data_IF_584979066011
#
_entry.id   IF_584979066011
#
_cell.length_a   1.000
_cell.length_b   1.000
_cell.length_c   1.000
_cell.angle_alpha   90.00
_cell.angle_beta   90.00
_cell.angle_gamma   90.00
#
_symmetry.space_group_name_H-M   'P 1'
#
loop_
_entity.id
_entity.type
_entity.pdbx_description
1 polymer ?
#
# COMPACT_ATOMS: atom_id res chain seq x y z
N UNK A 1 -24.73 55.08 -59.52
CA UNK A 1 -24.12 55.90 -58.10
C UNK A 1 -23.42 54.29 -57.28
N UNK A 2 -22.40 53.74 -57.37
CA UNK A 2 -21.10 53.88 -56.68
C UNK A 2 -21.23 52.44 -56.09
N UNK A 3 -20.10 51.52 -56.00
CA UNK A 3 -18.85 51.15 -56.66
C UNK A 3 -18.79 50.01 -56.22
N UNK A 4 -18.06 49.44 -57.28
CA UNK A 4 -16.57 48.54 -57.25
C UNK A 4 -16.04 47.55 -56.45
N UNK A 5 -15.95 45.97 -57.03
CA UNK A 5 -14.60 45.76 -57.42
C UNK A 5 -14.17 45.50 -55.93
N UNK A 6 -12.83 44.59 -55.90
CA UNK A 6 -12.12 43.65 -56.81
C UNK A 6 -11.36 42.36 -55.75
N UNK A 7 -10.96 41.29 -56.30
CA UNK A 7 -9.98 40.57 -55.14
C UNK A 7 -8.60 40.38 -55.25
N UNK A 8 -7.82 39.84 -54.59
CA UNK A 8 -6.45 39.28 -54.43
C UNK A 8 -5.72 40.20 -53.72
N UNK A 9 -4.90 39.75 -52.75
CA UNK A 9 -3.89 38.63 -53.13
C UNK A 9 -3.35 38.68 -51.40
N UNK A 10 -2.04 37.84 -51.36
CA UNK A 10 -1.60 36.13 -50.66
C UNK A 10 -0.54 36.53 -49.72
N UNK A 11 -0.26 35.31 -48.79
CA UNK A 11 0.08 35.75 -47.36
C UNK A 11 1.45 35.52 -46.83
N UNK A 12 1.70 35.94 -45.50
CA UNK A 12 2.71 36.10 -45.11
C UNK A 12 2.11 36.42 -43.61
N UNK A 13 2.31 35.75 -42.08
CA UNK A 13 3.51 34.97 -41.64
C UNK A 13 3.74 33.87 -40.94
N UNK A 14 4.62 33.45 -40.75
CA UNK A 14 5.38 31.97 -39.51
C UNK A 14 5.74 33.07 -38.61
N UNK A 15 5.01 33.47 -37.28
CA UNK A 15 5.01 33.69 -36.11
C UNK A 15 5.08 32.25 -35.25
N UNK A 16 6.49 31.68 -34.84
CA UNK A 16 6.78 30.32 -33.79
C UNK A 16 6.62 30.83 -32.17
N UNK A 17 5.56 29.94 -31.84
CA UNK A 17 5.44 30.09 -30.35
C UNK A 17 5.18 28.52 -29.61
N UNK A 18 6.29 27.78 -29.71
CA UNK A 18 6.02 26.40 -29.03
C UNK A 18 6.81 26.54 -27.45
N UNK A 19 5.38 26.37 -26.70
CA UNK A 19 6.19 26.17 -25.43
C UNK A 19 4.91 25.03 -24.70
N UNK A 20 5.02 24.22 -24.31
CA UNK A 20 3.81 24.02 -22.73
C UNK A 20 2.79 23.90 -22.18
N UNK A 21 1.87 22.88 -23.92
CA UNK A 21 1.09 22.07 -22.56
C UNK A 21 1.37 21.07 -21.73
N UNK A 22 1.97 21.73 -20.87
CA UNK A 22 2.33 20.27 -19.79
C UNK A 22 0.94 20.02 -19.59
N UNK A 23 0.34 18.82 -20.14
CA UNK A 23 -1.14 18.30 -19.38
C UNK A 23 -0.48 17.52 -18.34
N UNK A 24 -1.24 18.94 -17.52
CA UNK A 24 -1.45 18.51 -15.74
C UNK A 24 -1.98 16.99 -15.78
N UNK A 25 -1.72 16.11 -16.07
CA UNK A 25 -2.83 14.99 -15.36
C UNK A 25 -2.75 14.67 -14.14
N UNK A 26 -3.03 15.48 -13.21
CA UNK A 26 -3.12 15.00 -11.56
C UNK A 26 -4.31 14.04 -11.97
N UNK A 27 -4.09 12.98 -12.24
CA UNK A 27 -4.98 11.69 -12.07
C UNK A 27 -5.67 12.32 -10.85
N UNK A 28 -6.79 12.28 -10.51
CA UNK A 28 -7.73 12.53 -9.19
C UNK A 28 -7.56 11.25 -8.62
N UNK A 29 -7.18 10.74 -7.49
CA UNK A 29 -7.27 9.45 -6.57
C UNK A 29 -8.66 9.29 -6.35
N UNK A 30 -8.58 7.79 -6.68
CA UNK A 30 -10.14 6.99 -6.05
C UNK A 30 -10.15 7.61 -3.91
N UNK A 31 -9.50 8.22 -4.11
CA UNK A 31 -9.69 8.28 -2.09
C UNK A 31 -10.50 9.46 -2.15
N UNK A 32 -11.88 9.68 -1.34
CA UNK A 32 -12.11 11.02 -1.32
C UNK A 32 -11.72 12.08 -0.71
N UNK A 33 -11.48 13.27 -1.00
CA UNK A 33 -10.66 14.29 0.15
C UNK A 33 -10.69 14.43 0.98
N UNK A 34 -12.08 14.49 1.77
CA UNK A 34 -12.24 14.49 3.49
C UNK A 34 -11.98 13.03 4.19
N UNK A 35 -11.63 11.32 3.37
CA UNK A 35 -11.18 10.74 3.66
C UNK A 35 -9.74 10.80 5.47
N UNK A 36 -10.05 10.17 6.31
CA UNK A 36 -9.10 10.36 7.07
C UNK A 36 -9.11 8.31 7.90
N UNK A 37 -7.40 8.30 8.17
CA UNK A 37 -7.00 7.16 8.57
C UNK A 37 -7.30 7.41 10.22
N UNK A 38 -8.38 6.56 10.49
CA UNK A 38 -9.16 6.13 11.76
C UNK A 38 -7.89 5.04 12.15
N UNK A 39 -7.23 5.33 13.30
CA UNK A 39 -6.86 3.99 14.30
C UNK A 39 -7.52 3.62 14.96
N UNK A 40 -7.69 2.29 15.06
CA UNK A 40 -8.35 1.73 15.84
C UNK A 40 -7.33 0.11 16.34
N UNK A 41 -7.66 0.30 17.74
CA UNK A 41 -6.88 -0.31 19.00
C UNK A 41 -8.33 -1.63 19.01
N UNK A 42 -8.78 -2.89 18.43
CA UNK A 42 -9.20 -3.81 18.35
C UNK A 42 -8.28 -4.78 19.57
N UNK A 43 -9.00 -5.83 19.83
CA UNK A 43 -8.32 -6.67 20.87
C UNK A 43 -9.45 -8.02 20.42
N UNK A 44 -8.83 -8.87 20.06
CA UNK A 44 -9.80 -10.19 19.61
C UNK A 44 -9.56 -10.95 21.27
N UNK A 45 -10.59 -11.82 21.29
CA UNK A 45 -10.76 -12.70 22.13
C UNK A 45 -9.61 -14.20 22.35
N UNK A 46 -8.85 -13.92 23.39
CA UNK A 46 -7.26 -14.94 23.49
C UNK A 46 -8.02 -16.50 23.99
N UNK A 47 -8.53 -15.90 24.88
CA UNK A 47 -9.54 -17.29 25.98
C UNK A 47 -10.21 -17.99 25.29
N UNK A 48 -10.79 -17.35 24.38
CA UNK A 48 -11.99 -18.65 23.15
C UNK A 48 -11.06 -19.89 23.00
N UNK A 49 -11.82 -21.04 23.44
CA UNK A 49 -11.13 -22.65 22.68
C UNK A 49 -11.69 -22.58 20.94
N UNK A 50 -10.63 -22.40 20.39
CA UNK A 50 -11.24 -22.01 18.83
C UNK A 50 -10.58 -23.50 18.79
N UNK A 51 -11.53 -24.86 17.73
CA UNK A 51 -11.24 -25.85 16.89
C UNK A 51 -10.27 -25.42 15.94
N UNK A 52 -9.25 -26.70 15.82
CA UNK A 52 -8.42 -26.55 14.70
C UNK A 52 -8.39 -26.17 13.48
N UNK A 53 -9.66 -27.12 13.19
CA UNK A 53 -10.19 -26.38 11.94
C UNK A 53 -11.41 -25.27 12.12
N UNK A 54 -10.81 -24.40 12.71
CA UNK A 54 -12.29 -22.79 12.87
C UNK A 54 -12.77 -22.85 11.61
N UNK A 55 -12.37 -22.44 10.24
CA UNK A 55 -13.02 -22.16 9.28
C UNK A 55 -13.74 -23.40 8.85
N UNK A 56 -15.21 -23.59 9.48
CA UNK A 56 -16.30 -24.22 8.84
C UNK A 56 -15.75 -25.93 9.11
N UNK A 57 -15.03 -25.71 9.97
CA UNK A 57 -14.44 -28.08 9.77
C UNK A 57 -13.56 -28.21 8.84
N UNK A 58 -13.30 -27.24 8.25
CA UNK A 58 -12.25 -27.43 6.41
C UNK A 58 -10.90 -27.37 6.96
N UNK A 59 -10.20 -28.20 6.44
CA UNK A 59 -8.61 -28.59 7.06
C UNK A 59 -8.05 -27.38 5.95
N UNK A 60 -8.16 -27.51 4.49
CA UNK A 60 -7.76 -26.65 3.28
C UNK A 60 -8.39 -25.41 3.85
N UNK A 61 -9.18 -24.73 4.07
CA UNK A 61 -9.88 -23.25 4.05
C UNK A 61 -8.58 -22.40 5.14
N UNK A 62 -8.94 -23.91 6.80
CA UNK A 62 -8.00 -23.18 7.72
C UNK A 62 -6.86 -23.06 7.06
N UNK A 63 -5.88 -23.99 6.74
CA UNK A 63 -4.66 -23.90 6.60
C UNK A 63 -4.49 -22.44 5.57
N UNK A 64 -5.28 -22.44 4.94
CA UNK A 64 -4.97 -21.02 3.78
C UNK A 64 -5.01 -19.84 4.48
N UNK A 65 -6.04 -19.67 5.71
CA UNK A 65 -6.05 -18.37 6.37
C UNK A 65 -4.99 -18.20 7.21
N UNK A 66 -4.34 -19.72 7.54
CA UNK A 66 -3.33 -19.80 8.84
C UNK A 66 -2.46 -19.06 8.03
N UNK A 67 -2.08 -19.73 6.96
CA UNK A 67 -0.50 -18.89 6.45
C UNK A 67 -0.91 -17.81 5.32
N UNK A 68 -1.84 -17.25 5.43
CA UNK A 68 -2.09 -15.57 5.03
C UNK A 68 -1.96 -15.20 5.82
N UNK A 69 -1.98 -15.25 7.68
CA UNK A 69 -1.54 -14.51 8.67
C UNK A 69 0.20 -14.88 8.85
N UNK A 70 0.19 -15.89 8.98
CA UNK A 70 1.57 -16.01 9.12
C UNK A 70 2.43 -15.81 8.56
N UNK A 71 2.44 -15.27 7.06
CA UNK A 71 3.73 -14.28 6.32
C UNK A 71 3.18 -12.64 6.34
N UNK A 72 2.65 -12.62 7.01
CA UNK A 72 2.26 -10.78 7.02
C UNK A 72 3.19 -9.81 8.02
N UNK A 73 3.50 -10.65 9.56
CA UNK A 73 3.65 -9.39 10.40
C UNK A 73 5.18 -9.46 10.14
N UNK A 74 5.72 -9.85 9.73
CA UNK A 74 7.41 -9.49 8.76
C UNK A 74 7.22 -8.50 7.69
N UNK A 75 6.35 -8.76 6.85
CA UNK A 75 6.26 -8.15 5.76
C UNK A 75 6.03 -6.83 6.39
N UNK A 76 5.04 -6.41 7.46
CA UNK A 76 4.15 -5.58 7.90
C UNK A 76 5.62 -4.50 8.57
N UNK A 77 6.23 -5.23 9.13
CA UNK A 77 7.13 -4.30 9.90
C UNK A 77 8.17 -3.72 8.86
N UNK A 78 8.66 -4.52 7.45
CA UNK A 78 9.38 -3.96 6.57
C UNK A 78 8.70 -3.15 5.82
N UNK A 79 7.53 -3.16 5.69
CA UNK A 79 6.63 -2.06 4.69
C UNK A 79 6.61 -0.58 5.85
N UNK A 80 6.30 -0.72 7.12
CA UNK A 80 6.70 0.00 7.68
C UNK A 80 7.94 0.94 7.73
N UNK A 81 9.17 0.01 7.95
CA UNK A 81 10.01 0.40 8.23
C UNK A 81 10.48 1.31 6.54
N UNK A 82 9.64 1.13 5.62
CA UNK A 82 10.38 1.32 4.30
C UNK A 82 9.63 2.91 4.38
N UNK A 83 8.53 2.91 4.61
CA UNK A 83 7.31 3.97 4.35
C UNK A 83 8.23 5.04 5.67
N UNK A 84 8.49 5.08 6.71
CA UNK A 84 9.29 5.61 7.49
C UNK A 84 10.59 6.41 7.00
N UNK A 85 11.02 5.33 6.15
CA UNK A 85 12.26 6.33 5.25
C UNK A 85 12.03 6.97 4.64
N UNK A 86 10.86 7.10 3.84
CA UNK A 86 10.56 7.84 2.51
C UNK A 86 9.95 9.27 3.60
N UNK A 87 9.38 9.28 4.80
CA UNK A 87 8.53 10.13 5.50
C UNK A 87 8.63 11.80 5.75
N UNK A 88 9.85 12.30 5.67
CA UNK A 88 10.60 13.33 5.51
C UNK A 88 10.31 13.79 4.67
N UNK A 89 10.10 13.27 3.21
CA UNK A 89 10.20 13.66 1.98
C UNK A 89 8.83 14.17 1.59
N UNK A 90 7.73 13.63 1.87
CA UNK A 90 6.44 13.68 1.80
C UNK A 90 5.81 14.71 2.26
N UNK A 91 4.98 15.53 1.39
CA UNK A 91 3.96 16.71 2.04
C UNK A 91 3.38 16.29 3.45
N UNK A 92 3.27 17.31 3.95
CA UNK A 92 2.63 17.31 5.51
C UNK A 92 1.35 16.37 5.63
N UNK A 93 0.35 16.64 4.98
CA UNK A 93 -1.01 15.23 4.93
C UNK A 93 -0.70 14.17 4.56
N UNK A 94 0.63 13.61 3.66
CA UNK A 94 0.89 12.54 3.52
C UNK A 94 1.53 11.71 5.04
N UNK A 95 2.79 12.57 5.07
CA UNK A 95 3.43 12.35 6.03
C UNK A 95 2.55 11.85 7.91
N UNK A 96 1.52 12.75 7.77
CA UNK A 96 0.37 12.76 8.66
C UNK A 96 -0.09 11.33 8.63
N UNK A 97 -0.56 10.90 7.28
CA UNK A 97 -1.44 9.83 6.74
C UNK A 97 -0.30 8.74 7.25
N UNK A 98 0.70 8.29 6.50
CA UNK A 98 1.57 7.50 7.23
C UNK A 98 2.04 7.49 8.55
N UNK A 99 1.90 8.47 9.15
CA UNK A 99 1.99 8.08 10.88
C UNK A 99 0.94 7.23 11.34
N UNK A 100 -0.35 7.67 10.76
CA UNK A 100 -1.60 7.04 11.68
C UNK A 100 -1.67 5.63 10.83
N UNK A 101 -1.22 5.18 9.29
CA UNK A 101 -0.95 3.94 9.04
C UNK A 101 -0.24 3.07 9.95
N UNK A 102 0.70 3.55 10.16
CA UNK A 102 2.07 3.39 10.83
C UNK A 102 1.56 2.66 12.14
N UNK A 103 0.48 3.61 12.79
CA UNK A 103 0.24 2.94 14.21
C UNK A 103 -0.77 1.77 13.60
N UNK A 104 -2.01 1.93 12.94
CA UNK A 104 -2.73 1.11 12.55
C UNK A 104 -1.88 -0.07 12.36
N UNK A 105 -0.75 -0.16 11.45
CA UNK A 105 -0.39 -1.55 10.85
C UNK A 105 0.09 -2.09 12.40
N UNK A 106 0.87 -2.01 13.40
CA UNK A 106 1.36 -1.88 14.32
C UNK A 106 -0.04 -2.83 15.61
N UNK A 107 -0.79 -2.18 15.36
CA UNK A 107 -1.96 -2.96 16.12
C UNK A 107 -2.32 -3.69 15.38
N UNK A 108 -2.53 -4.04 14.06
CA UNK A 108 -2.39 -5.25 13.24
C UNK A 108 -2.01 -5.78 13.70
N UNK A 109 -0.33 -5.78 13.38
CA UNK A 109 0.58 -7.08 13.39
C UNK A 109 0.25 -7.75 14.88
N UNK A 110 0.35 -7.20 16.02
CA UNK A 110 -0.12 -7.96 17.18
C UNK A 110 -1.56 -8.50 17.33
N UNK A 111 -2.24 -8.34 16.50
CA UNK A 111 -3.59 -9.12 16.14
C UNK A 111 -3.10 -10.78 15.65
N UNK A 112 -2.25 -10.46 14.66
CA UNK A 112 -1.52 -11.15 13.60
C UNK A 112 -0.43 -12.77 14.50
N UNK A 113 0.16 -12.03 15.61
CA UNK A 113 1.44 -12.43 16.52
C UNK A 113 0.69 -13.31 17.36
N UNK A 114 -1.07 -12.99 17.54
CA UNK A 114 -1.74 -12.94 18.80
C UNK A 114 -2.27 -14.44 17.87
N UNK A 115 -3.05 -14.31 16.90
CA UNK A 115 -3.40 -15.46 16.21
C UNK A 115 -2.72 -16.34 15.66
N UNK A 116 -1.80 -15.87 15.11
CA UNK A 116 -0.03 -17.01 14.96
C UNK A 116 0.16 -18.03 16.02
N UNK A 117 -0.22 -17.29 17.41
CA UNK A 117 0.51 -18.11 18.95
C UNK A 117 -0.69 -19.63 18.77
N UNK A 118 -1.88 -19.06 18.13
CA UNK A 118 -3.10 -20.16 18.11
C UNK A 118 -2.28 -21.34 17.15
N UNK A 119 -1.91 -20.47 16.03
CA UNK A 119 -2.21 -22.01 15.00
C UNK A 119 -0.68 -22.67 15.30
N UNK A 120 -0.04 -21.86 15.82
CA UNK A 120 1.30 -22.79 16.75
C UNK A 120 0.77 -24.15 17.73
N UNK A 121 -0.32 -23.41 18.39
CA UNK A 121 -1.11 -23.99 19.14
C UNK A 121 -1.79 -25.69 19.29
N UNK A 122 -1.73 -25.03 17.60
CA UNK A 122 -2.83 -26.45 16.30
C UNK A 122 -1.75 -27.11 15.79
N UNK A 123 -0.57 -26.87 16.17
CA UNK A 123 0.67 -27.48 15.51
C UNK A 123 1.04 -27.54 14.26
N UNK A 124 0.70 -26.00 13.76
CA UNK A 124 1.32 -25.58 12.10
C UNK A 124 2.56 -25.01 12.32
N UNK A 125 3.55 -25.11 11.57
CA UNK A 125 5.38 -24.54 11.22
C UNK A 125 4.54 -23.16 10.82
N UNK A 126 4.13 -22.37 11.86
CA UNK A 126 4.13 -21.03 11.30
C UNK A 126 5.96 -20.18 11.10
N UNK A 127 6.85 -20.99 11.77
CA UNK A 127 8.14 -20.40 11.56
C UNK A 127 8.77 -20.68 10.09
N UNK A 128 8.13 -21.58 9.54
CA UNK A 128 8.64 -21.97 8.30
C UNK A 128 8.39 -20.86 7.15
N UNK A 129 6.96 -20.20 7.69
CA UNK A 129 6.52 -19.42 6.61
C UNK A 129 7.31 -17.73 7.15
N UNK A 130 7.58 -17.85 8.06
CA UNK A 130 8.15 -16.39 8.71
C UNK A 130 9.70 -16.23 7.88
N UNK A 131 10.59 -17.65 7.97
CA UNK A 131 11.78 -17.77 7.15
C UNK A 131 11.69 -17.58 5.97
N UNK A 132 10.66 -18.61 5.19
CA UNK A 132 10.78 -18.07 3.82
C UNK A 132 10.49 -16.56 3.56
N UNK A 133 9.89 -15.80 4.14
CA UNK A 133 9.34 -14.46 3.99
C UNK A 133 10.59 -13.57 4.18
N UNK A 134 11.31 -14.03 5.10
CA UNK A 134 13.17 -13.55 5.67
C UNK A 134 13.92 -13.79 4.21
N UNK A 135 13.32 -14.74 4.17
CA UNK A 135 14.65 -15.35 2.78
C UNK A 135 14.57 -14.40 1.36
N UNK A 136 13.30 -14.00 1.36
CA UNK A 136 12.63 -13.06 0.29
C UNK A 136 12.88 -11.92 0.37
N UNK A 137 12.77 -11.01 1.61
CA UNK A 137 12.90 -10.07 2.21
C UNK A 137 14.52 -9.98 1.67
N UNK A 138 15.51 -10.86 2.12
CA UNK A 138 16.90 -10.30 2.30
C UNK A 138 17.22 -10.20 0.76
N UNK A 139 16.86 -10.88 -0.69
CA UNK A 139 16.74 -10.38 -2.06
C UNK A 139 16.86 -8.83 -2.06
N UNK A 140 16.18 -7.99 -1.16
CA UNK A 140 16.04 -6.49 -1.66
C UNK A 140 17.68 -5.68 -0.96
N UNK A 141 18.10 -6.50 -0.12
CA UNK A 141 19.54 -5.53 0.66
C UNK A 141 19.88 -4.92 -1.03
N UNK A 142 20.35 -4.21 -0.37
CA UNK A 142 21.78 -3.44 -1.99
C UNK A 142 20.87 -3.07 -2.63
N UNK A 143 19.66 -2.89 -2.53
CA UNK A 143 19.10 -2.35 -3.62
C UNK A 143 18.42 -1.03 -3.41
N UNK A 144 18.54 0.37 -4.21
CA UNK A 144 17.97 1.56 -3.98
C UNK A 144 16.69 0.82 -3.36
N UNK A 145 16.68 2.51 -2.14
CA UNK A 145 15.21 2.31 -1.33
C UNK A 145 13.91 2.26 -1.86
N UNK A 146 14.11 2.56 -2.91
CA UNK A 146 12.70 3.00 -4.04
C UNK A 146 12.61 1.73 -4.42
N UNK A 147 13.12 0.59 -4.68
CA UNK A 147 12.26 -0.86 -5.14
C UNK A 147 11.60 -1.28 -4.09
N UNK A 148 11.85 -1.14 -2.58
CA UNK A 148 11.12 -1.75 -1.61
C UNK A 148 9.57 -1.18 -1.65
N UNK A 149 9.10 -0.04 -2.06
CA UNK A 149 7.65 0.90 -3.16
C UNK A 149 6.78 -0.18 -3.43
N UNK A 150 7.54 -0.68 -4.59
CA UNK A 150 6.81 -1.77 -5.90
C UNK A 150 6.29 -2.86 -5.77
#
# INVERSE_FOLDING_TARGET
MVTRNSPIDPGSDLETGRADDKRQIAARGATPEEHALIVRDQRFDRQHKTARWWHSNDPVATAWYNSVSASLPRGEAFFIDTLKAFRADLPPRLAAEVKAFTRQEINHTREHVAFNRLVQDHGYDVESIDRGIHDMLALTEGRPPEFNLA
#
